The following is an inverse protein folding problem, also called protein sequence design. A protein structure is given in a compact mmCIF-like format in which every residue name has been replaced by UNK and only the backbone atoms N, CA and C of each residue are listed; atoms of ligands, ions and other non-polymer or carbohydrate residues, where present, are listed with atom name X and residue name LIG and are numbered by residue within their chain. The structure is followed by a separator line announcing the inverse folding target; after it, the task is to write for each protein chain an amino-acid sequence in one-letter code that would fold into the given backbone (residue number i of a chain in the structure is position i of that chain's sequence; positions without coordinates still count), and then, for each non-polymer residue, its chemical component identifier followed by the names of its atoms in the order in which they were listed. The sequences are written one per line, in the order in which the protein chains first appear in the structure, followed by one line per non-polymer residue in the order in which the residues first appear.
data_IF_205519627833
#
_entry.id   IF_205519627833
#
_cell.length_a   1.000
_cell.length_b   1.000
_cell.length_c   1.000
_cell.angle_alpha   90.00
_cell.angle_beta   90.00
_cell.angle_gamma   90.00
#
_symmetry.space_group_name_H-M   'P 1'
#
loop_
_entity.id
_entity.type
_entity.pdbx_description
1 polymer ?
#
# COMPACT_ATOMS: atom_id res chain seq x y z
N UNK A 1 6.76 8.54 -26.49
CA UNK A 1 5.67 9.73 -26.61
C UNK A 1 4.85 9.55 -25.27
N UNK A 2 3.96 10.46 -24.60
CA UNK A 2 3.20 10.59 -23.88
C UNK A 2 1.93 10.55 -24.73
N UNK A 3 0.61 10.52 -23.51
CA UNK A 3 -0.95 10.12 -24.15
C UNK A 3 -1.57 11.22 -24.64
N UNK A 4 -0.90 12.88 -24.21
CA UNK A 4 -1.35 13.75 -24.45
C UNK A 4 -0.73 13.97 -25.77
N UNK A 5 0.78 13.45 -26.46
CA UNK A 5 1.23 13.33 -27.85
C UNK A 5 0.15 12.60 -28.61
N UNK A 6 0.15 11.46 -28.39
CA UNK A 6 -0.54 10.50 -29.14
C UNK A 6 -2.15 10.55 -29.71
N UNK A 7 -2.76 11.14 -28.49
CA UNK A 7 -3.77 11.80 -28.56
C UNK A 7 -3.93 12.83 -29.70
N UNK A 8 -3.38 13.77 -29.56
CA UNK A 8 -3.84 14.84 -30.29
C UNK A 8 -2.98 14.24 -31.93
N UNK A 9 -2.09 13.65 -32.00
CA UNK A 9 -1.57 12.92 -33.18
C UNK A 9 -2.86 12.01 -33.66
N UNK A 10 -3.31 11.33 -32.95
CA UNK A 10 -4.49 10.15 -33.73
C UNK A 10 -6.22 11.46 -33.68
N UNK A 11 -6.45 12.24 -33.14
CA UNK A 11 -7.04 13.57 -33.34
C UNK A 11 -6.93 13.92 -34.76
N UNK A 12 -5.67 14.19 -35.51
CA UNK A 12 -5.79 14.95 -36.19
C UNK A 12 -5.62 13.58 -37.45
N UNK A 13 -5.35 13.07 -37.12
CA UNK A 13 -5.35 11.32 -38.24
C UNK A 13 -7.14 11.38 -38.55
N UNK A 14 -7.65 11.39 -37.27
CA UNK A 14 -9.70 10.98 -37.46
C UNK A 14 -9.93 12.15 -37.02
N UNK A 15 -10.05 12.93 -38.10
CA UNK A 15 -10.90 14.52 -38.00
C UNK A 15 -12.66 14.02 -37.74
N UNK A 16 -13.08 13.27 -38.31
CA UNK A 16 -14.44 12.38 -38.29
C UNK A 16 -14.92 11.45 -37.07
N UNK A 17 -13.82 11.47 -35.92
CA UNK A 17 -14.43 10.58 -34.89
C UNK A 17 -15.05 11.41 -33.60
N UNK A 18 -15.03 12.84 -34.15
CA UNK A 18 -15.62 13.89 -33.09
C UNK A 18 -14.98 13.69 -31.84
N UNK A 19 -13.58 13.47 -31.59
CA UNK A 19 -12.80 12.95 -30.66
C UNK A 19 -12.61 14.59 -29.23
N UNK A 20 -13.09 14.47 -28.50
CA UNK A 20 -12.76 15.53 -27.58
C UNK A 20 -11.33 15.47 -27.04
N UNK A 21 -10.94 16.90 -26.68
CA UNK A 21 -10.21 17.30 -26.21
C UNK A 21 -9.69 16.03 -24.68
N UNK A 22 -8.40 15.74 -24.53
CA UNK A 22 -8.37 14.91 -23.34
C UNK A 22 -8.64 15.17 -22.00
N UNK A 23 -8.60 16.46 -21.84
CA UNK A 23 -9.22 17.08 -20.51
C UNK A 23 -10.45 17.93 -20.31
N UNK A 24 -10.92 17.45 -21.58
CA UNK A 24 -12.44 17.87 -21.67
C UNK A 24 -13.32 17.47 -20.52
N UNK A 25 -14.09 18.38 -20.08
CA UNK A 25 -15.02 18.15 -18.51
C UNK A 25 -16.90 18.17 -19.20
N UNK A 26 -17.15 19.10 -20.03
CA UNK A 26 -18.40 18.59 -21.14
C UNK A 26 -18.47 18.37 -22.29
N UNK A 27 -18.90 16.97 -22.25
CA UNK A 27 -18.78 15.76 -22.86
C UNK A 27 -20.03 15.61 -23.32
N UNK A 28 -20.79 15.04 -24.61
CA UNK A 28 -21.16 14.17 -25.18
C UNK A 28 -21.18 12.63 -24.47
N UNK A 29 -22.69 11.65 -24.17
CA UNK A 29 -21.68 10.39 -24.40
C UNK A 29 -21.11 9.63 -24.77
N UNK A 30 -21.13 10.17 -26.59
CA UNK A 30 -20.60 9.47 -28.00
C UNK A 30 -19.02 10.22 -27.46
N UNK A 31 -18.69 11.54 -27.26
CA UNK A 31 -17.54 11.58 -27.12
C UNK A 31 -16.70 11.48 -25.59
N UNK A 32 -17.32 10.80 -24.85
CA UNK A 32 -16.92 10.21 -23.80
C UNK A 32 -16.37 8.95 -24.05
N UNK A 33 -17.53 8.05 -24.58
CA UNK A 33 -16.95 6.69 -25.48
C UNK A 33 -15.95 7.03 -26.40
N UNK A 34 -15.40 7.69 -27.27
CA UNK A 34 -14.82 8.13 -28.16
C UNK A 34 -13.33 8.10 -27.51
N UNK A 35 -12.89 9.11 -26.42
CA UNK A 35 -12.08 9.41 -25.67
C UNK A 35 -11.32 8.05 -25.08
N UNK A 36 -12.57 7.37 -24.59
CA UNK A 36 -12.76 5.93 -23.78
C UNK A 36 -11.90 5.15 -24.65
N UNK A 37 -11.85 4.93 -25.99
CA UNK A 37 -11.62 3.84 -26.65
C UNK A 37 -10.24 4.12 -27.16
N UNK A 38 -9.57 5.19 -27.55
CA UNK A 38 -8.58 6.11 -28.04
C UNK A 38 -7.79 5.62 -26.60
N UNK A 39 -7.70 6.13 -25.36
CA UNK A 39 -6.95 6.12 -24.47
C UNK A 39 -6.98 4.62 -23.88
N UNK A 40 -8.10 3.63 -24.30
CA UNK A 40 -7.44 1.78 -24.52
C UNK A 40 -6.80 1.56 -24.92
N UNK A 41 -6.66 2.41 -26.25
CA UNK A 41 -6.35 1.72 -27.30
C UNK A 41 -4.67 2.18 -27.56
N UNK A 42 -4.00 3.23 -26.51
CA UNK A 42 -3.19 4.19 -26.33
C UNK A 42 -2.47 3.10 -25.06
N UNK A 43 -3.00 3.00 -24.35
CA UNK A 43 -2.47 2.18 -22.86
C UNK A 43 -2.51 0.49 -23.71
N UNK A 44 -3.05 0.17 -25.04
CA UNK A 44 -2.48 -1.53 -25.09
C UNK A 44 -1.07 -1.11 -26.03
N UNK A 45 -1.26 -0.33 -26.56
CA UNK A 45 0.11 -0.27 -27.52
C UNK A 45 1.35 0.19 -26.67
N UNK A 46 1.19 0.65 -25.80
CA UNK A 46 2.30 1.08 -24.24
C UNK A 46 2.96 -0.35 -23.77
N UNK A 47 1.80 -0.93 -23.34
CA UNK A 47 1.58 -2.10 -23.08
C UNK A 47 2.72 -3.48 -23.60
N UNK A 48 2.27 -3.30 -24.83
CA UNK A 48 2.77 -4.13 -26.13
C UNK A 48 4.32 -3.71 -26.06
N UNK A 49 4.32 -2.28 -26.62
CA UNK A 49 5.86 -1.67 -26.45
C UNK A 49 7.02 -1.85 -24.87
N UNK A 50 6.05 -1.92 -24.09
CA UNK A 50 6.99 -2.12 -22.64
C UNK A 50 7.52 -3.51 -23.03
N UNK A 51 6.18 -4.35 -23.46
CA UNK A 51 6.34 -6.08 -23.53
C UNK A 51 7.50 -6.29 -24.70
N UNK A 52 7.46 -5.50 -25.62
CA UNK A 52 8.41 -6.00 -26.31
C UNK A 52 9.87 -5.86 -25.78
N UNK A 53 10.32 -4.46 -24.76
CA UNK A 53 11.53 -4.13 -24.54
C UNK A 53 11.79 -4.81 -23.81
N UNK A 54 11.23 -5.45 -22.76
CA UNK A 54 11.50 -6.59 -21.41
C UNK A 54 11.46 -7.76 -22.31
N UNK A 55 11.03 -8.10 -22.93
CA UNK A 55 10.90 -9.67 -23.73
C UNK A 55 12.56 -10.09 -23.50
N UNK A 56 13.35 -9.62 -23.91
CA UNK A 56 14.41 -10.17 -23.95
C UNK A 56 15.77 -9.73 -22.22
N UNK A 57 14.65 -9.13 -21.65
CA UNK A 57 15.19 -9.19 -19.85
C UNK A 57 14.69 -10.10 -18.79
N UNK A 58 13.44 -11.06 -19.59
CA UNK A 58 12.61 -11.55 -18.98
C UNK A 58 13.23 -13.40 -19.86
N UNK A 59 14.69 -13.52 -18.95
CA UNK A 59 15.09 -14.70 -18.63
C UNK A 59 14.08 -15.28 -17.76
N UNK A 60 13.63 -16.20 -17.82
CA UNK A 60 13.27 -17.40 -16.42
C UNK A 60 14.50 -17.51 -15.99
N UNK A 61 14.63 -17.09 -14.68
CA UNK A 61 16.08 -17.15 -14.08
C UNK A 61 16.19 -18.84 -13.55
N UNK A 62 17.25 -19.17 -14.36
CA UNK A 62 17.68 -20.19 -14.65
C UNK A 62 17.63 -21.40 -12.90
N UNK A 63 16.71 -22.16 -13.12
CA UNK A 63 16.73 -22.49 -11.91
C UNK A 63 18.18 -23.06 -11.52
N UNK A 64 19.34 -22.33 -10.58
CA UNK A 64 20.07 -22.93 -10.12
C UNK A 64 19.65 -23.18 -9.21
N UNK A 65 20.34 -24.99 -9.32
CA UNK A 65 19.90 -25.97 -7.82
C UNK A 65 20.18 -25.27 -7.11
N UNK A 66 19.79 -24.71 -5.96
CA UNK A 66 19.98 -24.05 -4.87
C UNK A 66 20.16 -25.67 -3.92
N UNK A 67 21.69 -25.56 -3.60
CA UNK A 67 21.99 -26.92 -2.90
C UNK A 67 20.79 -26.36 -1.69
N UNK A 68 20.51 -27.37 -1.55
CA UNK A 68 19.64 -27.08 -0.10
C UNK A 68 20.38 -27.74 1.30
N UNK A 69 20.78 -26.16 1.98
CA UNK A 69 21.30 -27.32 3.39
C UNK A 69 21.20 -28.56 4.17
N UNK A 70 22.12 -29.49 4.18
CA UNK A 70 21.65 -31.16 5.01
C UNK A 70 20.73 -30.93 5.82
N UNK A 71 20.27 -29.01 6.63
CA UNK A 71 19.80 -29.65 8.22
C UNK A 71 18.26 -28.92 7.38
N UNK A 72 17.41 -29.72 7.89
CA UNK A 72 15.92 -28.55 7.37
C UNK A 72 14.91 -29.25 8.53
N UNK A 73 15.12 -29.77 9.15
CA UNK A 73 14.43 -30.19 10.41
C UNK A 73 15.24 -29.95 11.82
N UNK A 74 14.95 -29.52 12.74
CA UNK A 74 15.08 -29.67 14.07
C UNK A 74 15.84 -30.85 14.61
N UNK A 75 15.35 -31.55 13.98
CA UNK A 75 16.02 -33.31 14.38
C UNK A 75 17.79 -33.32 13.49
N UNK A 76 17.74 -32.66 12.42
CA UNK A 76 18.94 -33.00 11.75
C UNK A 76 20.01 -32.10 12.56
N UNK A 77 19.18 -30.68 13.05
CA UNK A 77 20.24 -29.91 14.02
C UNK A 77 20.32 -30.80 15.32
N UNK A 78 19.45 -31.29 15.71
CA UNK A 78 20.42 -32.24 17.22
C UNK A 78 20.45 -33.45 16.75
N UNK A 79 21.01 -34.13 15.24
CA UNK A 79 21.43 -35.17 15.16
C UNK A 79 22.78 -35.03 15.01
N UNK A 80 23.46 -33.56 13.86
CA UNK A 80 24.54 -33.02 13.59
C UNK A 80 25.23 -32.22 15.15
N UNK A 81 24.42 -31.58 16.12
CA UNK A 81 25.10 -31.29 17.33
C UNK A 81 25.70 -32.20 18.16
N UNK A 82 26.52 -32.66 18.24
CA UNK A 82 28.04 -33.41 18.86
C UNK A 82 28.84 -32.35 19.39
N UNK A 83 28.18 -32.30 20.97
CA UNK A 83 28.66 -31.66 21.75
C UNK A 83 29.78 -32.24 22.11
N UNK A 84 31.38 -31.50 22.22
CA UNK A 84 32.92 -32.12 22.76
C UNK A 84 32.69 -31.03 23.90
N UNK A 85 32.64 -31.78 25.06
CA UNK A 85 32.69 -31.23 26.48
C UNK A 85 34.21 -30.54 26.22
N UNK A 86 34.23 -28.99 26.35
CA UNK A 86 35.05 -28.11 26.49
C UNK A 86 35.94 -28.68 27.73
N UNK A 87 36.93 -29.70 27.96
CA UNK A 87 37.71 -30.07 28.89
C UNK A 87 39.25 -28.44 28.72
N UNK A 88 38.70 -28.18 30.36
CA UNK A 88 40.04 -27.30 30.85
C UNK A 88 39.39 -25.56 31.09
N UNK A 89 37.86 -25.50 30.62
CA UNK A 89 37.44 -23.88 30.76
C UNK A 89 37.20 -24.15 32.78
N UNK A 90 37.90 -23.26 33.07
CA UNK A 90 37.70 -22.79 34.47
C UNK A 90 36.04 -22.53 34.40
N UNK A 91 35.58 -22.95 35.56
CA UNK A 91 33.92 -22.11 35.70
C UNK A 91 33.98 -20.75 35.81
N UNK A 92 33.24 -20.31 34.85
CA UNK A 92 33.02 -19.07 34.93
C UNK A 92 32.22 -18.24 35.58
N UNK A 93 32.13 -17.24 36.49
CA UNK A 93 31.24 -16.42 37.55
C UNK A 93 29.96 -17.05 37.16
N UNK A 94 29.18 -17.07 38.39
CA UNK A 94 28.35 -18.22 38.24
C UNK A 94 26.35 -17.28 37.60
N UNK A 95 26.13 -18.32 36.28
CA UNK A 95 25.65 -17.98 35.35
C UNK A 95 24.47 -16.84 35.58
N UNK A 96 24.13 -15.56 35.21
CA UNK A 96 23.54 -14.82 35.21
C UNK A 96 22.00 -15.19 35.62
N UNK A 97 20.89 -14.51 36.42
CA UNK A 97 19.80 -14.68 36.93
C UNK A 97 19.03 -15.25 35.29
N UNK A 98 18.32 -16.19 35.36
CA UNK A 98 17.93 -16.54 34.00
C UNK A 98 16.38 -16.14 33.74
N UNK A 99 16.10 -15.44 35.12
CA UNK A 99 14.38 -14.52 35.65
C UNK A 99 14.34 -12.97 35.16
N UNK A 100 15.77 -12.61 34.98
CA UNK A 100 16.02 -11.17 35.09
C UNK A 100 15.70 -11.07 32.99
N UNK A 101 15.74 -11.58 32.38
CA UNK A 101 15.36 -11.56 30.76
C UNK A 101 13.94 -11.95 30.72
N UNK A 102 12.89 -12.63 31.45
CA UNK A 102 11.47 -13.29 31.62
C UNK A 102 11.15 -11.40 32.31
N UNK A 103 11.66 -11.17 33.65
CA UNK A 103 10.86 -9.87 34.12
C UNK A 103 10.75 -8.67 33.09
N UNK A 104 12.09 -8.38 32.46
CA UNK A 104 12.31 -7.30 31.19
C UNK A 104 11.29 -7.42 29.80
N UNK A 105 10.99 -8.68 29.51
CA UNK A 105 9.90 -8.93 28.57
C UNK A 105 8.44 -8.73 29.76
N UNK A 106 8.47 -9.28 30.28
CA UNK A 106 6.97 -9.14 30.99
C UNK A 106 6.60 -7.69 31.22
N UNK A 107 7.72 -6.60 31.91
CA UNK A 107 7.61 -5.36 32.03
C UNK A 107 7.46 -4.84 30.85
N UNK A 108 8.05 -5.18 29.31
CA UNK A 108 7.98 -4.91 28.04
C UNK A 108 6.39 -4.87 27.53
N UNK A 109 6.03 -5.96 27.98
CA UNK A 109 4.24 -5.95 27.82
C UNK A 109 3.50 -5.42 28.06
N UNK A 110 3.55 -5.17 29.21
CA UNK A 110 2.30 -4.37 30.44
C UNK A 110 2.58 -2.87 29.20
N UNK A 111 3.79 -2.21 29.50
CA UNK A 111 4.18 -0.96 28.48
C UNK A 111 3.30 -1.06 27.64
N UNK A 112 3.64 -1.39 26.51
CA UNK A 112 2.96 -1.81 24.96
C UNK A 112 1.30 -2.09 25.05
N UNK A 113 0.91 -3.00 26.38
CA UNK A 113 -0.82 -2.52 26.69
C UNK A 113 -0.87 -1.56 26.59
N UNK A 114 -0.19 -0.78 27.78
CA UNK A 114 -0.40 0.85 28.15
C UNK A 114 -0.76 1.49 26.49
N UNK A 115 0.37 1.57 25.86
CA UNK A 115 0.48 2.40 24.77
C UNK A 115 -0.64 2.12 23.74
N UNK A 116 -0.95 0.76 23.26
CA UNK A 116 -2.25 0.21 22.57
C UNK A 116 -3.49 0.67 23.11
N UNK A 117 -3.91 0.56 24.79
CA UNK A 117 -4.91 1.47 25.44
C UNK A 117 -4.91 3.12 24.70
N UNK A 118 -3.69 3.77 24.96
CA UNK A 118 -3.86 5.25 24.96
C UNK A 118 -4.01 5.12 23.54
N UNK A 119 -3.48 4.27 22.91
CA UNK A 119 -3.85 4.97 21.08
C UNK A 119 -4.83 4.91 20.69
N UNK A 120 -5.62 3.97 21.23
CA UNK A 120 -7.35 3.71 20.90
C UNK A 120 -8.20 4.43 21.62
N UNK A 121 -7.64 5.01 22.66
CA UNK A 121 -8.85 6.16 23.30
C UNK A 121 -8.59 7.17 22.48
N UNK A 122 -6.80 7.48 22.20
CA UNK A 122 -6.84 8.83 21.25
C UNK A 122 -7.81 8.83 19.88
N UNK A 123 -7.75 7.21 19.29
CA UNK A 123 -8.75 7.27 18.05
C UNK A 123 -9.77 7.41 18.33
N UNK A 124 -10.60 7.01 19.19
CA UNK A 124 -12.02 7.32 19.79
C UNK A 124 -12.22 8.41 19.65
N UNK A 125 -11.64 9.15 20.40
CA UNK A 125 -11.98 11.07 20.77
C UNK A 125 -12.18 11.52 19.27
N UNK A 126 -10.45 10.96 18.58
CA UNK A 126 -10.44 12.06 17.23
C UNK A 126 -12.06 12.07 16.51
N UNK A 127 -12.31 10.19 16.27
CA UNK A 127 -13.59 10.10 15.51
C UNK A 127 -14.91 10.99 15.82
N UNK A 128 -14.79 10.96 17.15
CA UNK A 128 -16.07 11.92 18.11
C UNK A 128 -15.93 13.16 17.60
N UNK A 129 -14.46 13.96 18.35
CA UNK A 129 -14.86 15.66 17.44
C UNK A 129 -14.74 15.75 16.55
N UNK A 130 -14.59 14.59 15.77
CA UNK A 130 -15.23 14.68 13.41
C UNK A 130 -16.02 14.56 13.21
N UNK A 131 -17.00 13.75 14.17
CA UNK A 131 -18.44 13.94 13.83
C UNK A 131 -19.17 14.94 14.31
N UNK A 132 -18.85 15.58 15.57
CA UNK A 132 -18.98 16.74 16.04
C UNK A 132 -18.77 17.97 15.06
N UNK A 133 -18.22 18.28 14.64
CA UNK A 133 -17.92 19.30 13.53
C UNK A 133 -18.33 19.10 12.27
N UNK A 134 -18.35 18.32 12.33
CA UNK A 134 -19.53 17.69 10.97
C UNK A 134 -21.15 17.82 11.18
N UNK A 135 -21.55 17.36 11.94
CA UNK A 135 -22.72 18.13 12.70
C UNK A 135 -22.91 19.85 13.16
N UNK A 136 -22.00 20.17 13.29
CA UNK A 136 -21.92 21.94 13.69
C UNK A 136 -22.00 22.45 11.94
N UNK A 137 -21.13 22.10 10.99
CA UNK A 137 -21.25 22.86 9.43
C UNK A 137 -22.40 22.07 8.91
N UNK A 138 -23.28 20.79 9.38
CA UNK A 138 -24.38 21.04 8.67
C UNK A 138 -25.46 21.51 9.20
N UNK A 139 -25.36 21.84 10.71
CA UNK A 139 -26.34 22.96 11.20
C UNK A 139 -26.32 24.09 11.17
N UNK A 140 -24.99 25.03 10.88
CA UNK A 140 -24.33 26.15 10.26
C UNK A 140 -24.87 26.20 8.95
N UNK A 141 -24.68 25.26 7.67
CA UNK A 141 -24.77 25.39 6.48
C UNK A 141 -26.66 25.31 5.98
N UNK A 142 -27.02 24.49 6.95
CA UNK A 142 -28.63 24.65 7.06
C UNK A 142 -29.57 25.90 7.50
N UNK A 143 -28.83 26.79 8.08
CA UNK A 143 -30.06 27.96 8.25
C UNK A 143 -29.76 28.96 7.15
N UNK A 144 -30.95 29.30 7.11
CA UNK A 144 -30.92 30.67 6.29
C UNK A 144 -31.49 30.50 4.72
N UNK A 145 -30.60 30.49 3.88
CA UNK A 145 -31.34 30.49 2.16
C UNK A 145 -31.99 29.28 2.10
N UNK A 146 -32.44 28.07 2.34
CA UNK A 146 -33.32 27.05 2.07
C UNK A 146 -34.43 26.82 2.94
N UNK A 147 -34.35 28.15 4.41
CA UNK A 147 -35.46 27.70 5.14
C UNK A 147 -36.27 29.39 5.32
N UNK A 148 -35.57 30.01 4.57
CA UNK A 148 -36.27 31.67 5.01
C UNK A 148 -36.49 32.18 3.61
N UNK A 149 -37.45 32.26 3.09
CA UNK A 149 -37.92 32.75 1.85
C UNK A 149 -37.36 34.40 1.58
N UNK A 150 -36.91 34.73 2.43
CA UNK A 150 -36.62 36.11 2.37
C UNK A 150 -35.46 36.78 2.41
N UNK A 151 -34.36 35.66 2.49
CA UNK A 151 -33.32 35.86 2.14
C UNK A 151 -32.94 35.19 0.42
N UNK A 152 -33.84 35.79 -0.20
CA UNK A 152 -33.76 35.26 -1.56
C UNK A 152 -34.52 36.49 -2.90
N UNK A 153 -34.79 37.14 -1.62
CA UNK A 153 -34.71 38.99 -2.51
C UNK A 153 -34.09 39.64 -2.68
#
# INVERSE_FOLDING_TARGET
MTLAQWYRAQQATNPGLDAPELWATDLSDHQRAVRQEMITRWMREKQDGIRAEIAGKLHEPDLVEVHRPGVDSAADVAGSYRPHGVSGIPSGPGGGDPRAAQAVIEAGGERLEGDRAAAQASRTNAVQGSVDVQLEVNRDHNRGFFNDPKLRE
#
